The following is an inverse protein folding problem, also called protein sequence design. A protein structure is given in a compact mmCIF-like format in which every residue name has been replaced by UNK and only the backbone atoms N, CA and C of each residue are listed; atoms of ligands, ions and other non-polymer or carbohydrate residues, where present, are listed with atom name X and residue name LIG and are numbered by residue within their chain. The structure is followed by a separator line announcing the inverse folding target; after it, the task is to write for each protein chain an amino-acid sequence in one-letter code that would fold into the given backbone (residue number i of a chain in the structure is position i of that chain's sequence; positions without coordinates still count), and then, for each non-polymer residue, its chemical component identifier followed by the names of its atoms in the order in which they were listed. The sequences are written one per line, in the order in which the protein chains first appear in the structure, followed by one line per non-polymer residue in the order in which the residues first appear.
data_IF_966500108383
#
_entry.id   IF_966500108383
#
_cell.length_a   1.000
_cell.length_b   1.000
_cell.length_c   1.000
_cell.angle_alpha   90.00
_cell.angle_beta   90.00
_cell.angle_gamma   90.00
#
_symmetry.space_group_name_H-M   'P 1'
#
loop_
_entity.id
_entity.type
_entity.pdbx_description
1 polymer ?
#
# COMPACT_ATOMS: atom_id res chain seq x y z
N UNK A 1 14.56 -24.78 33.26
CA UNK A 1 13.23 -24.63 32.77
C UNK A 1 13.42 -23.89 31.47
N UNK A 2 13.56 -24.11 29.68
CA UNK A 2 13.37 -23.74 29.04
C UNK A 2 12.36 -22.45 29.34
N UNK A 3 12.65 -20.89 29.09
CA UNK A 3 12.02 -19.72 29.11
C UNK A 3 11.43 -20.28 27.72
N UNK A 4 10.00 -20.25 27.76
CA UNK A 4 9.11 -20.16 26.74
C UNK A 4 9.66 -19.23 26.07
N UNK A 5 9.62 -18.77 24.32
CA UNK A 5 10.40 -17.56 23.79
C UNK A 5 8.91 -16.89 23.73
N UNK A 6 8.96 -15.54 23.91
CA UNK A 6 8.01 -15.12 23.63
C UNK A 6 7.68 -15.09 22.09
N UNK A 7 7.01 -15.11 21.42
CA UNK A 7 6.55 -14.72 19.91
C UNK A 7 6.28 -13.19 20.01
N UNK A 8 6.92 -12.59 18.72
CA UNK A 8 6.48 -11.46 18.84
C UNK A 8 5.26 -11.46 18.26
N UNK A 9 4.59 -10.06 18.24
CA UNK A 9 3.44 -9.87 17.91
C UNK A 9 3.28 -9.80 16.63
N UNK A 10 2.19 -10.75 15.70
CA UNK A 10 2.33 -11.05 14.39
C UNK A 10 2.16 -9.47 13.23
N UNK A 11 2.04 -8.12 13.78
CA UNK A 11 1.90 -6.97 13.32
C UNK A 11 2.95 -6.48 13.12
N UNK A 12 4.08 -6.52 14.33
CA UNK A 12 5.69 -6.24 14.34
C UNK A 12 6.27 -7.13 13.10
N UNK A 13 6.11 -8.57 13.15
CA UNK A 13 6.31 -9.00 11.95
C UNK A 13 6.09 -8.73 10.67
N UNK A 14 5.05 -8.26 10.40
CA UNK A 14 3.99 -7.78 9.22
C UNK A 14 4.86 -6.55 8.75
N UNK A 15 4.97 -5.60 9.83
CA UNK A 15 5.40 -4.08 9.22
C UNK A 15 6.91 -4.60 8.95
N UNK A 16 7.37 -5.29 9.39
CA UNK A 16 9.15 -5.86 9.00
C UNK A 16 9.07 -6.21 7.85
N UNK A 17 8.19 -7.01 7.38
CA UNK A 17 8.60 -7.91 6.36
C UNK A 17 7.82 -7.07 4.85
N UNK A 18 6.75 -6.62 4.96
CA UNK A 18 5.92 -5.72 3.86
C UNK A 18 6.10 -4.62 3.68
N UNK A 19 6.05 -3.44 4.69
CA UNK A 19 5.67 -2.08 4.90
C UNK A 19 7.32 -1.50 4.19
N UNK A 20 7.38 -1.11 3.00
CA UNK A 20 8.61 0.24 2.53
C UNK A 20 7.48 1.72 2.75
N UNK A 21 7.24 2.13 3.51
CA UNK A 21 6.59 3.31 4.17
C UNK A 21 7.34 4.63 3.89
N UNK A 22 8.88 4.42 4.00
CA UNK A 22 9.97 5.91 3.82
C UNK A 22 9.87 5.82 2.13
N UNK A 23 9.81 4.78 1.13
CA UNK A 23 10.36 5.10 0.21
C UNK A 23 9.33 5.02 -0.96
N UNK A 24 7.81 4.53 -0.23
CA UNK A 24 6.68 4.84 -0.48
C UNK A 24 6.21 6.53 -0.95
N UNK A 25 6.71 7.10 0.90
CA UNK A 25 6.09 8.23 0.82
C UNK A 25 6.87 9.32 0.02
N UNK A 26 8.21 8.46 -0.19
CA UNK A 26 9.51 9.42 -0.76
C UNK A 26 8.92 9.38 -2.63
N UNK A 27 8.43 8.30 -2.99
CA UNK A 27 7.53 8.12 -4.47
C UNK A 27 6.90 9.23 -5.13
N UNK A 28 5.72 8.66 -3.87
CA UNK A 28 4.40 9.71 -3.82
C UNK A 28 4.68 11.60 -3.96
N UNK A 29 5.09 11.61 -2.79
CA UNK A 29 5.78 12.94 -2.55
C UNK A 29 6.78 13.61 -3.76
N UNK A 30 6.97 12.82 -4.22
CA UNK A 30 8.45 13.43 -5.76
C UNK A 30 7.18 13.61 -6.89
N UNK A 31 6.39 12.15 -7.04
CA UNK A 31 5.52 12.73 -8.05
C UNK A 31 4.64 13.81 -7.92
N UNK A 32 3.92 14.25 -6.63
CA UNK A 32 2.93 15.16 -6.78
C UNK A 32 3.45 16.18 -7.18
N UNK A 33 4.76 16.75 -5.99
CA UNK A 33 5.68 17.89 -6.42
C UNK A 33 5.98 18.34 -7.91
N UNK A 34 6.50 17.13 -8.29
CA UNK A 34 6.85 17.34 -10.03
C UNK A 34 5.14 18.04 -10.70
N UNK A 35 4.00 17.22 -10.52
CA UNK A 35 2.90 17.81 -11.00
C UNK A 35 2.15 19.03 -10.87
N UNK A 36 2.51 19.22 -8.98
CA UNK A 36 1.39 20.30 -8.64
C UNK A 36 2.68 21.68 -8.69
N UNK A 37 3.79 21.59 -8.35
CA UNK A 37 4.99 22.28 -8.16
C UNK A 37 4.91 22.81 -6.56
N UNK A 38 4.21 21.77 -5.96
CA UNK A 38 4.22 22.01 -4.43
C UNK A 38 4.51 20.83 -3.49
N UNK A 39 4.51 20.76 -2.57
CA UNK A 39 4.70 19.30 -2.07
C UNK A 39 3.09 19.16 -1.22
N UNK A 40 2.42 18.15 -1.01
CA UNK A 40 1.83 16.96 -0.61
C UNK A 40 1.58 18.03 1.22
N UNK A 41 0.72 17.70 1.35
CA UNK A 41 0.25 17.92 3.05
C UNK A 41 -0.47 17.30 3.39
N UNK A 42 -1.61 16.79 3.06
CA UNK A 42 -2.77 15.80 2.95
C UNK A 42 -2.82 14.71 2.60
N UNK A 43 -2.79 13.34 3.74
CA UNK A 43 -3.31 11.92 2.82
C UNK A 43 -4.32 11.38 3.75
N UNK A 44 -4.08 10.31 2.72
CA UNK A 44 -5.36 9.69 3.48
C UNK A 44 -4.91 8.01 2.85
N UNK A 45 -4.78 7.05 4.14
CA UNK A 45 -4.00 6.01 3.62
C UNK A 45 -5.35 4.89 4.02
N UNK A 46 -6.04 4.32 2.42
CA UNK A 46 -6.83 3.06 2.50
C UNK A 46 -6.19 1.58 3.16
N UNK A 47 -7.13 0.86 3.45
CA UNK A 47 -6.71 -0.18 4.38
C UNK A 47 -5.67 -0.34 4.74
N UNK A 48 -5.61 0.74 6.18
CA UNK A 48 -4.48 1.30 6.73
C UNK A 48 -3.62 0.48 7.65
N UNK A 49 -4.09 -0.61 8.12
CA UNK A 49 -4.21 -2.21 9.14
C UNK A 49 -3.34 -0.84 10.40
N UNK A 50 -1.88 -1.74 10.08
CA UNK A 50 -1.30 -0.63 11.66
C UNK A 50 -1.42 0.60 11.39
N UNK A 51 -1.35 1.52 9.80
CA UNK A 51 -1.19 2.69 10.10
C UNK A 51 0.17 3.11 10.04
N UNK A 52 1.10 2.71 10.18
CA UNK A 52 2.60 2.46 9.58
C UNK A 52 2.73 3.84 8.54
N UNK A 53 2.19 3.97 7.36
CA UNK A 53 2.73 4.99 6.69
C UNK A 53 1.98 6.34 7.32
N UNK A 54 0.64 6.51 7.70
CA UNK A 54 -0.08 7.43 8.02
C UNK A 54 1.23 8.06 8.71
N UNK A 55 1.55 7.37 9.97
CA UNK A 55 2.51 7.37 11.41
C UNK A 55 3.51 8.07 10.60
N UNK A 56 4.82 7.36 9.72
CA UNK A 56 5.44 7.94 9.43
C UNK A 56 5.05 9.45 8.17
N UNK A 57 4.15 9.73 7.64
CA UNK A 57 3.79 10.73 7.40
C UNK A 57 3.81 12.17 8.08
N UNK A 58 3.25 11.84 9.29
CA UNK A 58 2.81 12.68 10.49
C UNK A 58 4.21 13.33 10.81
N UNK A 59 5.35 12.17 11.26
CA UNK A 59 6.57 12.52 11.74
C UNK A 59 7.66 13.87 10.84
N UNK A 60 7.14 13.07 9.41
CA UNK A 60 8.27 14.39 8.47
C UNK A 60 7.85 15.68 8.56
N UNK A 61 6.92 16.28 8.93
CA UNK A 61 6.42 17.68 9.31
C UNK A 61 5.49 17.99 10.10
N UNK A 62 5.45 19.09 10.83
CA UNK A 62 4.02 19.46 11.82
C UNK A 62 2.81 19.56 11.53
N UNK A 63 3.30 20.01 10.05
CA UNK A 63 1.75 20.48 9.34
C UNK A 63 1.31 19.30 8.31
N UNK A 64 1.98 18.43 8.60
CA UNK A 64 1.35 17.31 7.55
C UNK A 64 0.11 16.93 8.53
N UNK A 65 -0.96 16.49 7.77
CA UNK A 65 -2.18 15.18 8.50
C UNK A 65 -2.16 14.54 7.59
N UNK A 66 -3.03 13.50 8.04
CA UNK A 66 -2.85 11.93 7.84
C UNK A 66 -4.47 11.08 8.40
N UNK A 67 -5.22 10.68 7.22
CA UNK A 67 -6.56 9.66 7.74
C UNK A 67 -6.17 8.59 7.55
N UNK A 68 -6.44 7.61 7.99
CA UNK A 68 -6.41 6.15 8.33
C UNK A 68 -7.49 5.33 8.39
N UNK A 69 -7.86 4.61 7.36
CA UNK A 69 -9.20 4.01 6.60
C UNK A 69 -8.99 1.86 7.34
N UNK A 70 -9.20 1.88 7.67
CA UNK A 70 -9.52 -0.10 7.96
C UNK A 70 -10.92 -0.11 8.57
N UNK A 71 -11.31 -1.42 8.31
CA UNK A 71 -12.68 -2.03 8.60
C UNK A 71 -12.07 -3.04 10.28
N UNK A 72 -11.03 -3.02 10.31
CA UNK A 72 -10.62 -3.58 11.72
C UNK A 72 -10.03 -3.32 12.62
N UNK A 73 -11.09 -3.06 13.70
CA UNK A 73 -10.85 -2.25 14.81
C UNK A 73 -10.14 -2.72 15.57
N UNK A 74 -9.85 -4.45 15.62
CA UNK A 74 -8.57 -4.82 16.69
C UNK A 74 -6.92 -4.23 16.16
N UNK A 75 -6.88 -4.00 14.65
CA UNK A 75 -5.66 -3.85 14.05
C UNK A 75 -5.27 -2.12 14.62
N UNK A 76 -6.54 -1.34 14.20
CA UNK A 76 -6.44 -0.21 14.59
C UNK A 76 -6.71 0.74 16.04
N UNK A 77 -7.01 -0.45 17.00
CA UNK A 77 -6.50 -0.25 18.39
C UNK A 77 -4.95 -0.70 19.07
N UNK A 78 -4.33 -2.05 17.84
CA UNK A 78 -3.04 -2.43 17.80
C UNK A 78 -2.05 -0.69 17.32
N UNK A 79 -2.46 -0.12 16.20
CA UNK A 79 -1.83 1.03 15.85
C UNK A 79 -2.04 2.03 16.63
N UNK A 80 -2.89 2.05 17.42
CA UNK A 80 -3.08 2.92 18.33
C UNK A 80 -2.01 2.83 19.76
N UNK A 81 -2.17 2.45 20.12
CA UNK A 81 -0.93 1.17 21.30
C UNK A 81 0.81 1.18 20.99
N UNK A 82 0.85 1.01 19.27
CA UNK A 82 2.23 0.51 19.01
C UNK A 82 2.99 1.23 18.44
N UNK A 83 2.30 2.05 17.54
CA UNK A 83 2.52 3.30 16.30
C UNK A 83 2.27 4.20 16.78
N UNK A 84 1.05 5.20 16.91
CA UNK A 84 0.69 6.19 17.23
C UNK A 84 1.04 7.01 18.91
N UNK A 85 1.18 5.74 19.77
CA UNK A 85 1.29 6.76 21.42
C UNK A 85 2.97 6.34 21.38
N UNK A 86 3.58 6.12 20.22
CA UNK A 86 5.28 7.10 20.12
C UNK A 86 5.81 7.51 19.22
N UNK A 87 4.80 8.65 18.52
CA UNK A 87 4.86 9.31 17.67
C UNK A 87 5.59 10.48 18.44
N UNK A 88 6.25 11.24 17.79
CA UNK A 88 7.53 12.74 18.61
C UNK A 88 5.86 13.87 18.87
N UNK A 89 6.18 14.28 19.93
CA UNK A 89 5.06 15.61 20.95
C UNK A 89 5.05 16.31 19.09
N UNK A 90 5.97 16.94 18.47
CA UNK A 90 5.65 17.60 17.83
C UNK A 90 4.85 17.44 16.31
N UNK A 91 4.58 16.15 16.14
CA UNK A 91 3.24 15.30 15.46
C UNK A 91 2.23 15.17 15.87
N UNK A 92 1.33 15.94 14.98
CA UNK A 92 -0.09 15.77 14.75
C UNK A 92 -0.56 14.14 14.58
N UNK A 93 -1.14 13.38 15.53
CA UNK A 93 -1.32 12.12 15.21
C UNK A 93 -2.37 12.19 14.03
N UNK A 94 -2.21 10.58 13.25
CA UNK A 94 -2.90 10.84 12.28
C UNK A 94 -4.66 10.16 12.70
N UNK A 95 -5.44 10.43 12.17
CA UNK A 95 -7.10 9.97 12.76
C UNK A 95 -7.54 8.82 12.23
N UNK A 96 -7.69 7.96 13.11
CA UNK A 96 -7.54 6.57 12.21
C UNK A 96 -9.06 6.11 12.40
N UNK A 97 -9.99 5.68 11.55
CA UNK A 97 -11.19 5.70 11.28
C UNK A 97 -11.88 4.18 10.76
N UNK A 98 -12.03 3.57 11.77
CA UNK A 98 -13.12 2.14 11.20
C UNK A 98 -14.17 2.44 10.83
N UNK A 99 -13.90 1.77 9.13
CA UNK A 99 -15.41 1.63 8.34
C UNK A 99 -14.39 1.26 7.02
N UNK A 100 -15.33 1.04 6.21
CA UNK A 100 -14.99 0.46 4.68
C UNK A 100 -14.70 1.72 3.79
N UNK A 101 -13.56 1.72 3.19
CA UNK A 101 -13.43 2.05 2.51
C UNK A 101 -13.88 3.07 1.40
N UNK A 102 -15.01 2.15 0.85
CA UNK A 102 -16.25 2.37 0.50
C UNK A 102 -16.88 3.33 0.51
N UNK A 103 -17.34 3.93 2.02
CA UNK A 103 -18.27 5.03 2.50
C UNK A 103 -17.63 5.58 3.62
N UNK A 104 -16.21 5.58 3.89
CA UNK A 104 -15.49 5.95 4.89
C UNK A 104 -15.51 7.69 4.32
N UNK A 105 -16.16 8.87 5.37
CA UNK A 105 -15.60 10.04 5.08
C UNK A 105 -14.60 10.76 5.45
N UNK A 106 -13.91 11.37 4.67
CA UNK A 106 -12.82 12.20 5.36
C UNK A 106 -12.48 13.67 4.65
N UNK A 107 -12.12 14.74 5.08
CA UNK A 107 -12.10 15.73 4.14
C UNK A 107 -10.77 15.62 3.15
N UNK A 108 -11.28 16.11 1.76
CA UNK A 108 -10.29 16.31 0.66
C UNK A 108 -8.69 16.08 1.01
N UNK A 109 -8.22 15.10 0.50
CA UNK A 109 -6.78 14.92 1.05
C UNK A 109 -6.02 15.48 -0.62
N UNK A 110 -4.90 15.66 -0.29
CA UNK A 110 -3.49 15.45 -1.55
C UNK A 110 -2.99 14.10 -2.16
N UNK A 111 -3.35 13.17 -1.48
CA UNK A 111 -2.80 11.75 -1.76
C UNK A 111 -3.50 10.75 -0.92
N UNK A 112 -4.43 9.89 -1.91
CA UNK A 112 -4.81 8.46 -1.35
C UNK A 112 -3.62 7.31 -1.85
N UNK A 113 -2.99 6.78 -0.66
CA UNK A 113 -2.97 5.27 -0.68
C UNK A 113 -3.44 3.85 -0.80
N UNK A 114 -3.33 3.22 -1.76
CA UNK A 114 -4.01 1.82 -0.94
C UNK A 114 -3.01 0.95 -1.69
N UNK A 115 -1.82 0.75 -0.85
CA UNK A 115 -0.66 -0.27 -0.56
C UNK A 115 -0.87 -1.57 -0.58
N UNK A 116 0.46 -2.14 -0.73
CA UNK A 116 -0.01 -4.08 -0.43
C UNK A 116 -0.95 -4.50 -0.70
N UNK A 117 -0.94 -4.05 -2.35
CA UNK A 117 -2.26 -4.72 -3.27
C UNK A 117 -3.66 -5.00 -2.79
N UNK A 118 -4.02 -4.32 -1.58
CA UNK A 118 -5.08 -4.42 -0.51
C UNK A 118 -5.93 -4.37 -0.97
N UNK A 119 -6.79 -3.43 -2.45
CA UNK A 119 -7.44 -3.22 -3.13
C UNK A 119 -7.88 -4.44 -4.23
N UNK A 120 -6.89 -5.21 -4.45
CA UNK A 120 -7.27 -6.71 -5.03
C UNK A 120 -8.28 -7.70 -4.04
N UNK A 121 -8.99 -7.61 -3.04
CA UNK A 121 -9.83 -8.01 -2.29
C UNK A 121 -11.38 -7.55 -3.32
N UNK A 122 -11.42 -6.10 -3.84
CA UNK A 122 -12.44 -6.21 -4.54
C UNK A 122 -12.43 -6.85 -5.84
N UNK A 123 -12.93 -7.89 -6.02
CA UNK A 123 -12.92 -9.23 -7.09
C UNK A 123 -13.38 -8.58 -8.45
N UNK A 124 -14.62 -8.21 -8.25
CA UNK A 124 -15.34 -7.90 -9.21
C UNK A 124 -15.33 -6.39 -9.79
N UNK A 125 -15.40 -5.78 -11.00
CA UNK A 125 -15.21 -4.85 -11.68
C UNK A 125 -16.15 -3.93 -11.07
N UNK A 126 -17.15 -3.60 -11.06
CA UNK A 126 -17.90 -2.84 -10.48
C UNK A 126 -17.69 -2.23 -9.09
N UNK A 127 -17.43 -3.81 -8.16
CA UNK A 127 -16.86 -3.03 -6.76
C UNK A 127 -15.18 -2.10 -6.91
N UNK A 128 -14.33 -2.84 -7.39
CA UNK A 128 -13.42 -2.10 -7.54
C UNK A 128 -13.37 -0.47 -8.64
N UNK A 129 -14.61 -0.44 -9.49
CA UNK A 129 -14.52 0.75 -10.11
C UNK A 129 -15.31 1.51 -9.47
N UNK A 130 -16.43 0.80 -8.08
CA UNK A 130 -16.90 1.80 -7.48
C UNK A 130 -15.80 2.74 -5.91
N UNK A 131 -15.14 1.94 -5.84
CA UNK A 131 -13.62 2.12 -4.88
C UNK A 131 -13.26 3.19 -5.81
N UNK A 132 -12.44 3.24 -7.18
CA UNK A 132 -11.83 3.87 -7.66
C UNK A 132 -12.50 5.98 -7.55
N UNK A 133 -14.10 5.41 -7.64
CA UNK A 133 -15.05 6.81 -7.86
C UNK A 133 -14.87 7.14 -6.38
N UNK A 134 -14.99 6.47 -5.37
CA UNK A 134 -14.77 6.64 -3.98
C UNK A 134 -13.63 7.80 -3.83
N UNK A 135 -12.40 7.13 -3.51
CA UNK A 135 -11.60 7.44 -4.08
C UNK A 135 -11.16 8.95 -4.40
N UNK A 136 -11.20 9.15 -5.86
CA UNK A 136 -11.21 9.91 -6.42
C UNK A 136 -11.72 10.96 -5.98
N UNK A 137 -13.58 10.74 -5.54
CA UNK A 137 -14.07 12.29 -4.75
C UNK A 137 -13.42 12.76 -3.71
N UNK A 138 -12.89 11.39 -2.98
CA UNK A 138 -12.04 11.95 -1.44
C UNK A 138 -10.76 12.97 -1.97
N UNK A 139 -10.65 12.88 -3.18
CA UNK A 139 -9.19 13.69 -3.07
C UNK A 139 -9.42 15.14 -3.62
N UNK A 140 -8.55 15.90 -3.16
CA UNK A 140 -8.50 17.48 -3.75
C UNK A 140 -8.42 17.49 -5.28
N UNK A 141 -8.65 19.03 -5.48
CA UNK A 141 -8.34 18.92 -7.34
C UNK A 141 -6.69 18.85 -7.35
N UNK A 142 -6.01 18.50 -8.63
CA UNK A 142 -4.73 18.13 -8.24
C UNK A 142 -4.52 16.97 -7.38
N UNK A 143 -5.29 16.05 -7.15
CA UNK A 143 -4.82 14.80 -6.43
C UNK A 143 -4.51 13.62 -6.59
N UNK A 144 -3.42 12.90 -5.94
CA UNK A 144 -3.68 11.80 -6.68
C UNK A 144 -3.95 10.45 -6.11
N UNK A 145 -4.26 9.62 -6.77
CA UNK A 145 -4.59 7.82 -6.42
C UNK A 145 -3.13 7.11 -6.01
N UNK A 146 -2.61 6.56 -5.38
CA UNK A 146 -1.35 6.34 -5.24
C UNK A 146 -1.38 4.29 -4.90
N UNK A 147 -1.40 3.70 -6.16
CA UNK A 147 -1.42 2.39 -5.80
C UNK A 147 -0.54 1.64 -6.30
N UNK A 148 -0.21 -0.08 -5.39
CA UNK A 148 0.56 -0.89 -6.13
C UNK A 148 -0.22 -2.04 -6.41
N UNK A 149 1.03 -2.61 -7.62
CA UNK A 149 0.18 -3.88 -8.34
C UNK A 149 1.66 -5.33 -8.16
N UNK A 150 1.72 -6.26 -8.05
CA UNK A 150 2.18 -6.94 -8.76
C UNK A 150 2.33 -7.71 -9.65
N UNK A 151 3.26 -8.31 -10.22
CA UNK A 151 2.88 -9.15 -11.53
C UNK A 151 4.09 -9.50 -11.76
N UNK A 152 3.87 -10.61 -13.18
CA UNK A 152 5.34 -11.21 -14.32
C UNK A 152 4.57 -12.36 -14.54
N UNK A 153 5.84 -13.12 -15.29
CA UNK A 153 5.06 -14.64 -15.49
C UNK A 153 5.12 -15.41 -13.88
N UNK A 154 5.85 -15.86 -13.02
CA UNK A 154 5.98 -16.17 -11.99
C UNK A 154 4.41 -15.91 -10.82
N UNK A 155 3.93 -14.72 -11.44
CA UNK A 155 2.44 -13.86 -10.44
C UNK A 155 1.72 -15.19 -10.43
N UNK A 156 1.33 -16.06 -11.53
CA UNK A 156 0.56 -16.90 -11.56
C UNK A 156 0.78 -18.61 -11.27
N UNK A 157 1.82 -18.64 -10.59
CA UNK A 157 2.48 -19.85 -10.70
C UNK A 157 2.74 -20.41 -8.81
N UNK A 158 1.92 -21.35 -8.57
CA UNK A 158 2.06 -21.91 -7.03
C UNK A 158 3.67 -21.93 -6.34
N UNK A 159 4.15 -20.99 -5.51
CA UNK A 159 5.22 -21.04 -5.00
C UNK A 159 5.65 -20.26 -4.16
N UNK A 160 6.24 -20.72 -3.66
CA UNK A 160 6.95 -20.23 -1.80
C UNK A 160 8.09 -19.43 -2.17
N UNK A 161 8.12 -18.30 -1.50
CA UNK A 161 9.40 -17.05 -1.44
C UNK A 161 9.72 -16.75 -0.47
N UNK A 162 10.91 -17.75 0.11
CA UNK A 162 11.47 -16.84 1.65
C UNK A 162 12.13 -16.10 1.47
N UNK A 163 11.81 -14.95 2.47
CA UNK A 163 13.22 -13.84 2.51
C UNK A 163 13.24 -14.07 4.16
N UNK A 164 14.96 -13.47 4.32
CA UNK A 164 15.03 -13.08 5.78
C UNK A 164 15.02 -12.02 6.03
N UNK A 165 14.37 -11.76 7.46
CA UNK A 165 14.63 -10.26 7.88
C UNK A 165 15.49 -10.19 8.78
N UNK A 166 16.29 -8.89 8.80
CA UNK A 166 17.65 -9.06 10.06
C UNK A 166 16.49 -8.76 11.43
N UNK A 167 17.34 -8.40 12.38
CA UNK A 167 16.69 -8.56 13.85
C UNK A 167 16.93 -6.69 13.72
N UNK A 168 15.75 -6.32 14.24
CA UNK A 168 15.46 -4.72 14.40
C UNK A 168 14.38 -4.39 15.81
N UNK A 169 14.63 -2.68 15.76
CA UNK A 169 13.66 -2.15 16.44
C UNK A 169 12.12 -1.72 16.08
N UNK A 170 11.34 -2.10 16.87
CA UNK A 170 10.24 -1.54 16.17
C UNK A 170 9.95 -0.35 16.92
N UNK A 171 8.94 -0.09 16.36
CA UNK A 171 8.60 2.47 16.99
C UNK A 171 8.32 1.89 18.03
N UNK A 172 7.76 0.69 18.27
CA UNK A 172 7.21 0.81 20.25
C UNK A 172 8.44 1.14 21.02
N UNK A 173 9.68 0.10 20.76
CA UNK A 173 11.01 -0.21 21.32
C UNK A 173 11.09 -1.80 21.30
N UNK A 174 9.64 -2.37 20.94
CA UNK A 174 9.95 -4.25 20.67
C UNK A 174 11.38 -4.63 20.00
N UNK A 175 12.01 -5.33 20.51
CA UNK A 175 13.59 -6.21 19.72
C UNK A 175 12.58 -6.59 18.85
N UNK A 176 12.87 -7.30 17.83
CA UNK A 176 12.20 -7.94 16.53
C UNK A 176 13.34 -8.94 16.51
N UNK A 177 13.40 -10.06 17.10
CA UNK A 177 14.97 -11.38 15.99
C UNK A 177 14.74 -11.17 14.57
N UNK A 178 15.56 -11.82 14.30
CA UNK A 178 16.00 -12.18 12.65
C UNK A 178 15.13 -13.25 12.53
N UNK A 179 14.16 -13.29 11.50
CA UNK A 179 13.13 -14.45 11.08
C UNK A 179 13.66 -14.51 10.17
N UNK A 180 12.46 -15.16 9.26
CA UNK A 180 12.07 -15.82 7.98
C UNK A 180 10.44 -15.14 7.31
N UNK A 181 10.36 -14.72 6.73
CA UNK A 181 9.04 -14.00 5.93
C UNK A 181 8.61 -15.26 4.95
N UNK A 182 7.84 -16.00 4.51
CA UNK A 182 7.61 -16.88 3.47
C UNK A 182 5.93 -15.88 2.88
N UNK A 183 6.26 -15.57 1.62
CA UNK A 183 5.07 -15.59 0.66
C UNK A 183 4.78 -16.07 0.20
N UNK A 184 3.58 -17.04 0.12
CA UNK A 184 2.95 -18.72 -0.38
C UNK A 184 1.56 -18.09 -1.16
N UNK A 185 2.03 -18.27 -2.40
CA UNK A 185 1.43 -18.16 -3.90
C UNK A 185 0.45 -19.67 -3.80
N UNK A 186 -0.29 -19.68 -3.19
CA UNK A 186 -1.08 -21.26 -2.78
C UNK A 186 -2.07 -21.69 -4.46
N UNK A 187 -2.67 -20.73 -4.39
CA UNK A 187 -3.55 -21.09 -5.61
C UNK A 187 -3.77 -20.08 -6.89
N UNK A 188 -4.06 -20.16 -7.56
CA UNK A 188 -4.59 -19.30 -8.54
C UNK A 188 -5.58 -19.75 -9.62
N UNK A 189 -6.70 -19.09 -10.34
CA UNK A 189 -7.64 -19.76 -10.99
C UNK A 189 -7.46 -19.08 -12.27
N UNK A 190 -7.22 -19.53 -13.79
CA UNK A 190 -6.87 -19.04 -14.34
C UNK A 190 -8.80 -18.31 -15.44
N UNK A 191 -9.52 -18.57 -14.90
CA UNK A 191 -11.21 -18.56 -15.52
C UNK A 191 -11.47 -17.07 -14.45
N UNK A 192 -11.22 -16.82 -13.27
CA UNK A 192 -11.53 -15.26 -13.08
C UNK A 192 -9.92 -14.53 -12.46
N UNK A 193 -8.81 -14.94 -12.58
CA UNK A 193 -8.16 -14.80 -11.95
C UNK A 193 -7.93 -15.21 -10.14
N UNK A 194 -8.80 -15.35 -9.53
CA UNK A 194 -8.53 -15.46 -8.51
C UNK A 194 -7.71 -16.23 -7.72
N UNK A 195 -6.87 -15.82 -6.79
CA UNK A 195 -5.71 -15.99 -6.02
C UNK A 195 -6.21 -15.84 -4.68
N UNK A 196 -5.26 -17.63 -3.92
CA UNK A 196 -5.57 -17.26 -2.79
C UNK A 196 -3.83 -17.12 -1.80
N UNK A 197 -3.42 -16.24 -1.11
CA UNK A 197 -1.90 -15.92 -0.92
C UNK A 197 -1.74 -16.00 0.68
N UNK A 198 -0.43 -16.86 1.13
CA UNK A 198 -0.62 -16.96 2.54
C UNK A 198 0.78 -16.03 3.12
N UNK A 199 0.89 -15.47 4.03
CA UNK A 199 2.25 -15.24 4.78
C UNK A 199 2.00 -16.32 5.41
N UNK A 200 3.53 -16.66 6.07
CA UNK A 200 3.80 -17.33 6.91
C UNK A 200 5.43 -16.39 7.34
N UNK A 201 5.54 -17.27 9.12
CA UNK A 201 6.47 -16.90 9.72
C UNK A 201 7.75 -18.06 10.29
N UNK A 202 9.21 -17.85 10.50
CA UNK A 202 9.84 -18.81 10.74
C UNK A 202 10.68 -18.30 11.91
N UNK A 203 10.40 -18.38 13.10
CA UNK A 203 11.51 -17.96 13.94
C UNK A 203 12.63 -18.92 14.29
N UNK A 204 13.76 -18.53 14.86
CA UNK A 204 14.76 -19.79 15.66
C UNK A 204 14.02 -20.00 17.13
N UNK A 205 13.45 -21.42 17.18
CA UNK A 205 13.60 -22.05 18.33
C UNK A 205 11.84 -22.13 18.44
N UNK A 206 10.89 -21.51 17.48
CA UNK A 206 9.53 -21.46 17.42
C UNK A 206 9.02 -22.27 16.05
N UNK A 207 8.03 -22.82 16.54
CA UNK A 207 7.41 -23.71 15.09
C UNK A 207 6.85 -22.59 14.32
N UNK A 208 7.22 -23.24 12.69
CA UNK A 208 6.94 -22.13 11.70
C UNK A 208 4.93 -21.75 11.89
N UNK A 209 4.70 -20.39 12.33
CA UNK A 209 3.57 -19.71 12.04
C UNK A 209 2.65 -20.00 10.55
N UNK A 210 2.19 -20.87 10.40
CA UNK A 210 1.49 -20.66 9.03
C UNK A 210 0.29 -20.14 9.08
N UNK A 211 0.40 -19.61 7.92
CA UNK A 211 -0.88 -19.06 7.45
C UNK A 211 -1.16 -17.60 8.44
N UNK A 212 -0.30 -17.08 8.84
CA UNK A 212 -0.12 -15.45 10.22
C UNK A 212 -0.88 -15.03 9.10
N UNK A 213 -1.54 -14.33 8.08
CA UNK A 213 -2.08 -14.13 7.00
C UNK A 213 -2.54 -14.40 5.71
N UNK A 214 -3.88 -14.56 5.20
CA UNK A 214 -4.49 -14.93 4.41
C UNK A 214 -5.21 -14.21 3.35
N UNK A 215 -4.68 -14.17 2.24
CA UNK A 215 -5.64 -12.84 1.23
C UNK A 215 -6.35 -13.88 -0.01
N UNK A 216 -7.42 -13.32 0.01
CA UNK A 216 -8.44 -14.04 -0.78
C UNK A 216 -9.02 -12.70 -1.74
N UNK A 217 -8.17 -13.02 -3.57
CA UNK A 217 -8.00 -11.87 -4.22
C UNK A 217 -8.34 -12.02 -5.33
N UNK A 218 -8.16 -11.10 -6.38
CA UNK A 218 -8.36 -11.06 -7.54
C UNK A 218 -6.89 -10.34 -8.00
N UNK A 219 -6.36 -10.98 -8.90
CA UNK A 219 -5.20 -10.70 -9.68
C UNK A 219 -4.99 -9.61 -10.59
N UNK A 220 -5.67 -8.52 -10.63
CA UNK A 220 -5.88 -7.27 -11.70
C UNK A 220 -4.31 -7.43 -12.61
N UNK A 221 -4.79 -7.39 -13.59
CA UNK A 221 -3.72 -6.65 -14.81
C UNK A 221 -3.68 -5.50 -14.69
N UNK A 222 -2.58 -4.54 -15.01
CA UNK A 222 -2.43 -3.02 -15.09
C UNK A 222 -2.92 -2.40 -16.07
N UNK A 223 -3.54 -2.93 -17.61
CA UNK A 223 -4.27 -2.40 -18.84
C UNK A 223 -5.61 -2.77 -17.62
N UNK A 224 -6.53 -3.50 -17.02
CA UNK A 224 -7.91 -3.35 -15.92
C UNK A 224 -7.69 -2.44 -15.01
N UNK A 225 -6.67 -1.98 -14.43
CA UNK A 225 -6.55 -1.35 -13.40
C UNK A 225 -6.68 0.60 -13.85
N UNK A 226 -5.74 0.03 -15.13
CA UNK A 226 -6.04 1.98 -15.78
C UNK A 226 -6.99 2.12 -16.75
N UNK A 227 -8.16 1.49 -16.91
CA UNK A 227 -8.91 1.44 -17.69
C UNK A 227 -10.14 2.07 -16.85
N UNK A 228 -10.10 1.34 -15.83
CA UNK A 228 -11.32 1.29 -14.75
C UNK A 228 -11.13 2.59 -13.55
N UNK A 229 -9.73 3.35 -13.34
CA UNK A 229 -9.06 4.48 -13.27
C UNK A 229 -9.76 5.43 -14.16
N UNK A 230 -9.57 5.74 -15.12
CA UNK A 230 -10.08 6.54 -16.81
C UNK A 230 -11.67 6.39 -16.29
N UNK A 231 -12.23 5.35 -16.18
CA UNK A 231 -13.97 5.01 -16.29
C UNK A 231 -14.65 5.67 -15.01
N UNK A 232 -13.52 5.35 -13.82
CA UNK A 232 -13.91 6.10 -12.49
C UNK A 232 -13.87 7.61 -12.64
N UNK A 233 -13.21 8.47 -13.64
CA UNK A 233 -13.49 9.49 -14.34
C UNK A 233 -12.07 10.76 -13.47
N UNK A 234 -10.87 9.62 -13.30
CA UNK A 234 -9.35 9.87 -13.03
C UNK A 234 -8.78 11.06 -14.49
N UNK A 235 -7.97 11.42 -14.84
CA UNK A 235 -8.17 12.92 -16.09
C UNK A 235 -6.70 11.66 -16.61
N UNK A 236 -5.87 11.46 -15.96
CA UNK A 236 -4.88 10.67 -16.93
C UNK A 236 -3.95 9.55 -15.26
N UNK A 237 -3.63 8.08 -15.86
CA UNK A 237 -3.04 7.27 -15.17
C UNK A 237 -1.73 7.05 -15.70
N UNK A 238 -1.12 6.82 -14.53
CA UNK A 238 0.66 6.75 -14.97
C UNK A 238 1.07 5.37 -14.43
N UNK A 239 1.84 4.76 -15.05
CA UNK A 239 2.35 3.04 -14.30
C UNK A 239 3.84 3.68 -14.43
N UNK A 240 4.29 3.44 -13.17
CA UNK A 240 5.91 3.42 -12.64
C UNK A 240 6.73 1.96 -12.14
N UNK A 241 7.67 1.92 -12.69
CA UNK A 241 8.33 0.71 -12.62
C UNK A 241 9.93 0.84 -12.54
N UNK A 242 11.03 -0.19 -11.87
CA UNK A 242 11.85 0.05 -11.64
C UNK A 242 13.10 -0.98 -12.66
N UNK A 243 14.12 -0.35 -12.97
CA UNK A 243 15.20 -0.97 -14.17
C UNK A 243 15.70 -2.29 -12.76
N UNK A 244 16.34 -3.42 -13.45
CA UNK A 244 17.30 -4.01 -13.03
C UNK A 244 18.41 -4.14 -13.08
N UNK A 245 19.19 -4.03 -12.38
CA UNK A 245 20.81 -4.08 -11.93
C UNK A 245 21.37 -5.22 -13.04
N UNK A 246 22.71 -5.04 -13.57
CA UNK A 246 23.43 -6.23 -13.91
C UNK A 246 23.08 -7.16 -12.97
N UNK A 247 23.32 -7.42 -11.59
CA UNK A 247 22.86 -8.37 -11.07
C UNK A 247 22.15 -8.87 -10.91
N UNK A 248 20.38 -8.73 -11.02
CA UNK A 248 19.14 -8.86 -11.23
C UNK A 248 18.49 -8.69 -10.55
N UNK A 249 18.90 -7.21 -9.71
CA UNK A 249 18.19 -6.87 -8.44
C UNK A 249 17.99 -5.70 -9.02
N UNK A 250 16.64 -5.21 -8.38
CA UNK A 250 15.80 -3.96 -8.38
C UNK A 250 17.05 -2.68 -8.28
N UNK A 251 16.79 -1.39 -9.02
CA UNK A 251 17.42 -0.37 -8.66
C UNK A 251 16.48 0.45 -7.86
N UNK A 252 15.96 0.14 -7.11
CA UNK A 252 14.66 1.27 -6.21
C UNK A 252 14.09 2.15 -7.37
N UNK A 253 14.76 2.56 -8.00
CA UNK A 253 14.39 4.02 -8.87
C UNK A 253 12.78 3.94 -9.76
N UNK A 254 11.80 3.85 -9.28
CA UNK A 254 10.95 3.82 -10.11
C UNK A 254 10.23 5.07 -10.96
N UNK A 255 10.60 4.70 -12.48
CA UNK A 255 10.45 5.95 -13.19
C UNK A 255 8.75 5.19 -14.32
N UNK A 256 8.75 6.36 -14.80
CA UNK A 256 7.45 6.17 -15.46
C UNK A 256 7.43 5.33 -16.99
N UNK A 257 6.90 4.76 -17.20
CA UNK A 257 6.78 3.69 -17.89
C UNK A 257 5.54 3.45 -19.03
N UNK A 258 5.42 3.38 -20.15
CA UNK A 258 4.96 2.71 -21.51
C UNK A 258 4.93 1.64 -22.22
N UNK A 259 6.06 1.04 -22.06
CA UNK A 259 6.15 -0.43 -22.32
C UNK A 259 7.44 -0.78 -21.09
N UNK A 260 7.53 -2.08 -20.69
CA UNK A 260 8.32 -2.88 -19.88
C UNK A 260 8.64 -4.20 -20.24
N UNK A 261 9.35 -5.19 -20.02
CA UNK A 261 9.91 -5.85 -20.67
C UNK A 261 9.01 -6.76 -19.34
N UNK A 262 8.16 -7.65 -20.17
CA UNK A 262 8.01 -8.98 -18.69
C UNK A 262 8.75 -10.22 -18.09
N UNK A 263 9.12 -9.82 -16.94
CA UNK A 263 9.94 -10.09 -16.31
C UNK A 263 9.27 -11.10 -15.46
N UNK A 264 10.12 -12.20 -14.67
CA UNK A 264 9.48 -13.43 -13.91
C UNK A 264 8.50 -12.83 -12.35
N UNK A 265 9.43 -11.53 -11.73
CA UNK A 265 8.06 -11.16 -11.21
C UNK A 265 8.17 -9.50 -11.21
N UNK A 266 7.28 -8.68 -11.03
CA UNK A 266 7.71 -6.94 -10.50
C UNK A 266 6.98 -6.45 -9.79
N UNK A 267 7.22 -5.27 -9.35
CA UNK A 267 5.91 -4.33 -8.82
C UNK A 267 5.96 -3.08 -9.40
N UNK A 268 4.56 -2.75 -9.79
CA UNK A 268 4.67 -1.31 -10.25
C UNK A 268 3.96 -0.42 -9.19
N UNK A 269 4.07 0.75 -9.21
CA UNK A 269 3.25 1.71 -8.65
C UNK A 269 2.49 2.43 -10.22
N UNK A 270 1.12 2.40 -9.27
CA UNK A 270 0.12 2.70 -10.58
C UNK A 270 -0.78 4.36 -10.18
N UNK A 271 -0.58 5.43 -10.64
CA UNK A 271 -0.82 6.23 -10.57
C UNK A 271 -2.16 7.33 -11.02
N UNK A 272 -3.14 7.31 -10.35
CA UNK A 272 -4.44 8.00 -10.78
C UNK A 272 -4.42 9.35 -10.22
N UNK A 273 -4.87 10.31 -11.57
CA UNK A 273 -4.06 11.63 -11.56
C UNK A 273 -5.54 12.63 -11.74
N UNK A 274 -6.62 13.43 -11.08
CA UNK A 274 -7.46 14.36 -10.75
C UNK A 274 -6.71 15.58 -11.21
N UNK A 275 -7.25 15.72 -12.24
CA UNK A 275 -6.58 16.87 -12.85
C UNK A 275 -8.45 18.13 -12.24
N UNK A 276 -8.15 19.54 -12.10
CA UNK A 276 -9.79 20.06 -11.95
C UNK A 276 -10.32 20.21 -13.28
N UNK A 277 -11.56 19.82 -13.31
CA UNK A 277 -12.48 20.15 -14.26
C UNK A 277 -11.85 21.42 -14.89
N UNK A 278 -12.30 21.06 -16.33
CA UNK A 278 -11.55 22.71 -16.76
C UNK A 278 -12.89 23.14 -16.79
N UNK A 279 -12.79 24.66 -16.49
CA UNK A 279 -13.99 25.08 -16.43
C UNK A 279 -14.19 25.48 -17.86
N UNK A 280 -15.25 25.48 -18.40
CA UNK A 280 -15.63 25.57 -19.67
C UNK A 280 -15.99 27.24 -19.77
N UNK A 281 -14.60 27.87 -20.61
CA UNK A 281 -14.79 29.24 -20.67
C UNK A 281 -16.24 29.88 -20.89
N UNK A 282 -16.26 30.79 -20.14
CA UNK A 282 -17.70 31.89 -20.57
C UNK A 282 -17.38 32.24 -21.97
N UNK A 283 -18.12 31.47 -22.99
CA UNK A 283 -18.52 32.25 -24.46
C UNK A 283 -18.57 33.72 -24.08
N UNK A 284 -17.65 34.39 -24.49
CA UNK A 284 -17.30 35.79 -24.88
C UNK A 284 -18.31 36.14 -25.79
N UNK A 285 -19.56 37.02 -25.41
CA UNK A 285 -20.70 37.36 -26.31
C UNK A 285 -19.64 38.88 -27.20
#
# INVERSE_FOLDING_TARGET
MKTKKQIPDLHHLYEASVQGVESDLDFATRIFKNKNGRKPVTIREDFCGTAALACEWVKRSPNNRAWGVDIDQPTLDWSLAHNVAFLPEKARPPELICADVLTAQTPPVDLIFALNFSYCLFKTRDRLHSYFKTARNALNNEGLLILDLYGGTEAIEAKLEPRVIEKHTATDGTLIPAFTYIWDQAEYNVIDHHVINHIHFKLPGIEKIEKAFTYDWRLWTLPEIQELLLEAGFSSVEVYLHDWTADGESDEIYRRRTTYENALGWVAYIVGIKTPAVRSGTQLK
#
